data_IF_698506845541
#
_entry.id   IF_698506845541
#
_cell.length_a   1.000
_cell.length_b   1.000
_cell.length_c   1.000
_cell.angle_alpha   90.00
_cell.angle_beta   90.00
_cell.angle_gamma   90.00
#
_symmetry.space_group_name_H-M   'P 1'
#
loop_
_entity.id
_entity.type
_entity.pdbx_description
1 polymer ?
#
# COMPACT_ATOMS: atom_id res chain seq x y z
N UNK A 1 -16.47 24.44 -11.90
CA UNK A 1 -16.98 23.18 -11.58
C UNK A 1 -16.34 22.30 -10.67
N UNK A 2 -16.38 22.36 -9.39
CA UNK A 2 -15.63 21.69 -8.54
C UNK A 2 -15.21 19.93 -8.50
N UNK A 3 -14.22 19.71 -9.33
CA UNK A 3 -14.85 17.85 -9.57
C UNK A 3 -14.08 17.36 -7.98
N UNK A 4 -15.84 17.63 -7.85
CA UNK A 4 -15.62 16.02 -6.90
C UNK A 4 -15.80 14.94 -7.16
N UNK A 5 -14.11 14.33 -6.31
CA UNK A 5 -13.75 12.99 -6.62
C UNK A 5 -15.14 11.91 -6.56
N UNK A 6 -15.18 10.77 -7.43
CA UNK A 6 -16.04 9.67 -7.53
C UNK A 6 -15.31 8.97 -6.32
N UNK A 7 -16.78 8.81 -5.09
CA UNK A 7 -16.04 7.91 -3.83
C UNK A 7 -15.90 6.61 -4.21
N UNK A 8 -15.02 6.23 -2.87
CA UNK A 8 -14.57 4.57 -3.41
C UNK A 8 -15.08 4.20 -1.67
N UNK A 9 -16.39 3.82 -2.39
CA UNK A 9 -17.07 2.87 -1.11
C UNK A 9 -15.90 1.16 -0.82
N UNK A 10 -15.56 1.12 0.32
CA UNK A 10 -14.97 -0.21 0.58
C UNK A 10 -15.75 -1.85 0.78
N UNK A 11 -17.13 -1.44 0.79
CA UNK A 11 -18.06 -2.49 0.37
C UNK A 11 -18.41 -2.81 -0.76
N UNK A 12 -18.10 -1.68 -1.90
CA UNK A 12 -18.55 -1.94 -3.11
C UNK A 12 -17.19 -2.68 -4.12
N UNK A 13 -16.14 -2.72 -3.82
CA UNK A 13 -15.02 -3.45 -4.00
C UNK A 13 -15.18 -5.11 -4.05
N UNK A 14 -14.36 -5.82 -5.43
CA UNK A 14 -14.73 -7.44 -5.02
C UNK A 14 -13.47 -8.10 -4.47
N UNK A 15 -14.52 -9.79 -4.25
CA UNK A 15 -13.29 -10.35 -4.02
C UNK A 15 -13.85 -11.49 -5.16
N UNK A 16 -12.85 -11.76 -5.84
CA UNK A 16 -11.48 -11.88 -5.67
C UNK A 16 -11.06 -10.34 -6.05
N UNK A 17 -9.84 -9.89 -5.05
CA UNK A 17 -9.22 -8.68 -5.28
C UNK A 17 -9.02 -8.02 -6.57
N UNK A 18 -9.29 -6.66 -6.81
CA UNK A 18 -9.31 -6.05 -8.81
C UNK A 18 -7.84 -5.33 -8.46
N UNK A 19 -7.24 -5.98 -9.41
CA UNK A 19 -5.75 -5.10 -9.43
C UNK A 19 -6.17 -4.07 -11.16
N UNK A 20 -5.76 -2.73 -10.70
CA UNK A 20 -5.93 -1.82 -11.82
C UNK A 20 -4.83 -0.64 -11.81
N UNK A 21 -4.20 -0.55 -13.30
CA UNK A 21 -3.29 0.48 -13.08
C UNK A 21 -3.61 2.04 -12.95
N UNK A 22 -3.08 2.33 -12.41
CA UNK A 22 -3.17 4.23 -12.09
C UNK A 22 -2.16 4.69 -12.48
N UNK A 23 -2.43 6.42 -12.56
CA UNK A 23 -1.53 7.90 -12.95
C UNK A 23 -1.82 8.52 -11.88
N UNK A 24 -2.08 8.27 -10.69
CA UNK A 24 -2.08 8.84 -9.28
C UNK A 24 -0.44 9.01 -8.66
N UNK A 25 -0.29 10.49 -8.23
CA UNK A 25 1.11 10.84 -7.89
C UNK A 25 0.80 10.02 -6.21
N UNK A 26 1.84 8.63 -6.21
CA UNK A 26 2.10 8.29 -5.13
C UNK A 26 3.22 8.85 -4.78
N UNK A 27 3.42 9.72 -3.45
CA UNK A 27 4.92 9.72 -2.86
C UNK A 27 4.43 9.34 -1.01
N UNK A 28 5.96 9.23 -0.92
CA UNK A 28 6.20 8.67 0.76
C UNK A 28 8.07 8.95 0.76
N UNK A 29 7.74 9.36 2.28
CA UNK A 29 8.93 10.31 2.71
C UNK A 29 9.36 9.41 4.53
N UNK A 30 9.79 9.42 4.21
CA UNK A 30 10.74 9.40 6.17
C UNK A 30 11.91 9.89 6.40
N UNK A 31 11.27 10.42 7.86
CA UNK A 31 11.95 10.90 8.15
C UNK A 31 13.06 12.36 7.56
N UNK A 32 11.84 12.95 6.47
CA UNK A 32 11.85 14.42 5.38
C UNK A 32 12.76 13.78 4.26
N UNK A 33 13.22 12.77 3.98
CA UNK A 33 14.00 11.74 3.13
C UNK A 33 12.84 11.17 1.83
N UNK A 34 12.42 11.38 0.91
CA UNK A 34 11.95 10.79 -0.17
C UNK A 34 12.13 9.16 -0.63
N UNK A 35 11.62 8.95 0.28
CA UNK A 35 11.83 7.05 -0.16
C UNK A 35 10.84 6.32 -1.53
N UNK A 36 10.11 7.02 -1.56
CA UNK A 36 9.12 6.32 -3.47
C UNK A 36 8.54 7.41 -3.54
N UNK A 37 8.70 8.02 -5.02
CA UNK A 37 8.05 8.92 -6.18
C UNK A 37 7.54 8.06 -7.48
N UNK A 38 6.42 8.05 -7.70
CA UNK A 38 5.96 7.88 -8.88
C UNK A 38 4.22 8.32 -9.20
N UNK A 39 4.72 8.20 -10.60
CA UNK A 39 3.20 8.44 -11.52
C UNK A 39 2.13 6.88 -11.95
N UNK A 40 3.29 5.78 -12.27
CA UNK A 40 3.07 4.80 -12.49
C UNK A 40 3.22 3.84 -11.42
N UNK A 41 1.60 3.33 -11.06
CA UNK A 41 1.70 2.52 -10.00
C UNK A 41 0.05 1.30 -10.35
N UNK A 42 0.01 0.20 -9.27
CA UNK A 42 -0.67 -0.31 -9.46
C UNK A 42 -1.80 -0.57 -7.85
N UNK A 43 -3.07 -0.11 -7.89
CA UNK A 43 -3.77 -0.46 -6.61
C UNK A 43 -4.60 -1.98 -7.06
N UNK A 44 -4.59 -2.34 -5.70
CA UNK A 44 -5.61 -3.37 -5.17
C UNK A 44 -6.73 -2.96 -4.56
N UNK A 45 -8.08 -3.24 -4.86
CA UNK A 45 -9.37 -2.84 -3.91
C UNK A 45 -9.90 -4.26 -4.19
N UNK A 46 -10.35 -4.41 -2.73
CA UNK A 46 -10.78 -5.61 -1.95
C UNK A 46 -12.00 -5.48 -1.32
N UNK A 47 -12.60 -5.98 -0.77
CA UNK A 47 -13.86 -5.47 0.06
C UNK A 47 -13.59 -5.36 0.99
N UNK A 48 -14.05 -4.40 2.13
CA UNK A 48 -13.55 -3.98 3.14
C UNK A 48 -12.33 -3.28 3.19
N UNK A 49 -11.45 -3.15 2.04
CA UNK A 49 -10.14 -2.56 2.44
C UNK A 49 -10.04 -1.53 1.82
N UNK A 50 -9.31 0.08 1.99
CA UNK A 50 -8.70 1.05 1.32
C UNK A 50 -7.98 -0.12 0.31
N UNK A 51 -8.03 1.01 -1.13
CA UNK A 51 -6.58 0.95 -2.19
C UNK A 51 -5.46 0.36 -1.15
N UNK A 52 -4.64 -0.50 -1.34
CA UNK A 52 -3.35 -0.87 -1.25
C UNK A 52 -2.39 -0.39 -2.45
N UNK A 53 -1.62 0.03 -2.47
CA UNK A 53 -0.51 0.56 -3.97
C UNK A 53 0.64 -0.09 -3.49
N UNK A 54 0.69 -0.39 -4.82
CA UNK A 54 2.16 -1.41 -5.70
C UNK A 54 2.69 -0.46 -7.00
N UNK A 55 4.68 -0.19 -5.79
CA UNK A 55 5.10 0.66 -6.49
C UNK A 55 6.10 0.10 -7.47
N UNK A 56 6.56 0.40 -8.36
CA UNK A 56 7.48 0.03 -9.59
C UNK A 56 9.07 0.12 -8.43
N UNK A 57 9.81 -1.10 -8.50
CA UNK A 57 11.20 -0.74 -8.25
C UNK A 57 12.02 0.41 -8.43
N UNK A 58 11.81 0.72 -9.64
CA UNK A 58 12.36 1.59 -9.96
C UNK A 58 12.39 3.53 -9.16
N UNK A 59 11.11 3.21 -8.88
CA UNK A 59 9.97 4.19 -8.03
C UNK A 59 10.96 4.56 -6.26
N UNK A 60 11.57 2.90 -6.12
CA UNK A 60 12.23 3.54 -4.67
C UNK A 60 13.18 4.00 -4.75
N UNK A 61 13.78 4.87 -3.61
CA UNK A 61 14.74 5.78 -3.33
C UNK A 61 15.60 5.00 -2.56
N UNK A 62 15.78 3.88 -1.78
CA UNK A 62 16.09 3.53 -0.48
C UNK A 62 16.70 2.14 -0.63
N UNK A 63 17.79 1.29 -0.13
CA UNK A 63 18.14 0.14 -0.42
C UNK A 63 17.05 -0.45 0.40
N UNK A 64 16.91 -1.83 0.04
CA UNK A 64 15.90 -2.78 0.70
C UNK A 64 16.47 -3.80 0.86
N UNK A 65 16.63 -4.33 2.05
CA UNK A 65 16.79 -5.20 2.94
C UNK A 65 16.02 -6.68 3.31
N UNK A 66 15.74 -7.96 2.43
CA UNK A 66 15.12 -9.16 2.66
C UNK A 66 14.75 -9.39 4.28
N UNK A 67 14.12 -10.02 4.27
CA UNK A 67 13.67 -10.52 5.48
C UNK A 67 13.42 -12.11 5.52
N UNK A 68 13.62 -13.03 6.61
CA UNK A 68 12.68 -13.96 7.07
C UNK A 68 11.99 -14.02 6.71
N UNK A 69 10.48 -13.22 7.16
CA UNK A 69 9.48 -12.81 7.54
C UNK A 69 8.76 -13.46 5.96
N UNK A 70 7.89 -14.27 5.64
CA UNK A 70 6.86 -14.59 4.72
C UNK A 70 5.44 -14.63 5.37
N UNK A 71 4.84 -14.32 4.16
CA UNK A 71 3.18 -14.31 4.38
C UNK A 71 2.66 -15.15 3.14
N UNK A 72 1.19 -15.54 3.31
CA UNK A 72 0.57 -16.46 1.70
C UNK A 72 -0.72 -15.39 2.07
N UNK A 73 -0.86 -15.15 0.73
CA UNK A 73 -2.44 -14.46 0.34
C UNK A 73 -3.01 -15.15 -0.64
N UNK A 74 -3.76 -15.74 -0.34
CA UNK A 74 -4.89 -16.60 -1.42
C UNK A 74 -5.29 -16.26 -2.71
N UNK A 75 -4.93 -15.07 -3.22
CA UNK A 75 -5.09 -14.06 -4.60
C UNK A 75 -3.82 -14.34 -5.17
N UNK A 76 -2.71 -13.73 -4.45
CA UNK A 76 -1.57 -13.08 -4.56
C UNK A 76 -0.34 -14.27 -4.54
N UNK A 77 -0.54 -14.94 -3.63
CA UNK A 77 0.79 -16.16 -3.25
C UNK A 77 1.55 -15.86 -2.16
N UNK A 78 2.98 -16.18 -2.58
CA UNK A 78 3.87 -15.68 -0.76
C UNK A 78 4.31 -14.20 -1.11
N UNK A 79 4.19 -13.24 0.25
CA UNK A 79 4.64 -12.34 -0.02
C UNK A 79 6.29 -12.12 0.31
N UNK A 80 7.13 -11.70 -0.15
CA UNK A 80 8.65 -11.29 0.70
C UNK A 80 8.49 -9.86 1.44
N UNK A 81 9.03 -10.11 2.71
CA UNK A 81 9.29 -8.70 3.25
C UNK A 81 10.68 -7.93 2.99
N UNK A 82 10.48 -6.80 3.81
CA UNK A 82 11.65 -5.80 4.03
C UNK A 82 11.93 -5.22 5.14
N UNK A 83 13.46 -4.66 5.07
CA UNK A 83 13.57 -3.58 6.20
C UNK A 83 14.42 -2.66 5.49
N UNK A 84 14.03 -1.85 5.95
CA UNK A 84 14.81 -0.58 6.03
C UNK A 84 15.75 0.41 6.70
N UNK A 85 17.09 0.81 6.63
CA UNK A 85 17.28 1.44 7.66
C UNK A 85 17.63 2.87 7.00
N UNK A 86 17.58 3.69 8.28
CA UNK A 86 17.63 5.25 7.39
C UNK A 86 19.13 5.16 7.81
N UNK A 87 19.54 6.58 6.86
CA UNK A 87 20.51 6.85 6.04
C UNK A 87 20.92 7.63 8.04
N UNK A 88 20.15 8.46 8.56
CA UNK A 88 20.04 9.78 8.97
C UNK A 88 20.35 9.14 10.52
N UNK A 89 20.40 8.31 11.24
CA UNK A 89 20.44 8.41 12.45
C UNK A 89 20.55 6.16 12.42
N UNK A 90 20.55 5.40 11.18
CA UNK A 90 20.70 4.23 11.71
C UNK A 90 19.11 3.42 12.05
N UNK A 91 18.42 3.98 12.58
CA UNK A 91 17.11 3.42 12.73
C UNK A 91 16.71 2.28 11.81
N UNK A 92 15.96 1.54 12.32
CA UNK A 92 15.66 0.34 11.51
C UNK A 92 14.04 0.40 11.32
N UNK A 93 13.12 0.03 10.22
CA UNK A 93 12.05 -0.25 10.06
C UNK A 93 11.89 -1.65 9.32
N UNK A 94 11.26 -2.69 10.27
CA UNK A 94 11.39 -4.11 9.45
C UNK A 94 10.39 -4.60 9.02
N UNK A 95 9.50 -4.94 8.03
CA UNK A 95 8.41 -5.43 7.63
C UNK A 95 7.60 -5.05 7.28
N UNK A 96 7.90 -3.53 6.69
CA UNK A 96 6.83 -2.76 6.66
C UNK A 96 6.55 -2.72 5.13
N UNK A 97 7.75 -3.12 4.27
CA UNK A 97 7.49 -3.10 2.84
C UNK A 97 7.09 -4.31 2.57
N UNK A 98 6.58 -5.10 0.94
CA UNK A 98 6.57 -5.96 0.92
C UNK A 98 6.64 -6.00 -0.12
N UNK A 99 6.70 -7.41 -1.07
CA UNK A 99 6.58 -7.06 -2.63
C UNK A 99 6.29 -8.92 -2.85
N UNK A 100 5.42 -9.03 -4.07
CA UNK A 100 5.00 -10.26 -4.88
C UNK A 100 6.30 -10.75 -5.99
N UNK A 101 7.04 -11.43 -5.54
CA UNK A 101 8.00 -12.30 -6.58
C UNK A 101 7.68 -13.16 -7.50
N UNK A 102 6.78 -13.77 -7.44
CA UNK A 102 6.00 -14.93 -8.02
C UNK A 102 4.52 -14.58 -7.79
N UNK A 103 3.49 -14.00 -8.26
CA UNK A 103 2.42 -13.25 -8.03
C UNK A 103 1.39 -14.67 -9.21
N UNK A 104 0.69 -15.07 -8.40
CA UNK A 104 -0.32 -15.46 -9.31
C UNK A 104 -0.70 -14.78 -10.73
N UNK A 105 -1.56 -15.35 -11.50
CA UNK A 105 -1.63 -14.81 -13.08
C UNK A 105 -2.66 -13.75 -12.98
N UNK A 106 -3.38 -13.62 -12.18
CA UNK A 106 -4.36 -12.56 -12.46
C UNK A 106 -3.62 -11.16 -11.24
N UNK A 107 -2.32 -10.94 -10.91
CA UNK A 107 -1.74 -10.41 -10.10
C UNK A 107 -0.04 -10.02 -10.78
N UNK A 108 0.22 -10.92 -12.24
CA UNK A 108 1.40 -11.00 -13.02
C UNK A 108 1.83 -9.64 -12.79
N UNK A 109 1.36 -8.40 -13.27
CA UNK A 109 1.25 -7.20 -13.31
C UNK A 109 2.38 -6.75 -12.10
N UNK A 110 1.85 -6.85 -10.86
CA UNK A 110 2.63 -6.72 -10.41
C UNK A 110 4.14 -7.35 -9.14
N UNK A 111 4.28 -8.18 -10.40
CA UNK A 111 5.80 -9.03 -10.22
C UNK A 111 6.87 -8.23 -9.65
N UNK A 112 6.83 -7.81 -8.53
CA UNK A 112 8.03 -7.62 -7.78
C UNK A 112 7.87 -5.88 -7.30
N UNK A 113 6.91 -5.75 -7.68
CA UNK A 113 6.77 -4.33 -7.58
C UNK A 113 6.62 -3.85 -5.67
N UNK A 114 6.96 -3.02 -5.12
CA UNK A 114 6.72 -2.73 -3.69
C UNK A 114 5.56 -2.28 -3.14
N UNK A 115 4.68 -2.68 -2.10
CA UNK A 115 3.99 -1.92 -1.37
C UNK A 115 4.19 -1.52 0.14
N UNK A 116 4.03 -1.04 0.49
CA UNK A 116 4.20 -0.18 1.82
C UNK A 116 3.01 0.44 2.87
N UNK A 117 3.00 -0.48 4.32
CA UNK A 117 2.76 -0.31 5.00
C UNK A 117 2.25 1.35 5.57
N UNK A 118 1.15 2.45 5.63
CA UNK A 118 1.47 3.55 5.50
C UNK A 118 1.76 4.07 7.18
N UNK A 119 1.62 3.16 8.26
CA UNK A 119 2.04 3.75 9.44
C UNK A 119 3.51 4.40 9.85
N UNK A 120 4.32 3.91 9.65
CA UNK A 120 5.97 4.31 9.48
C UNK A 120 6.51 5.53 8.80
N UNK A 121 5.43 5.86 7.68
CA UNK A 121 6.10 6.93 6.77
C UNK A 121 5.15 7.99 6.75
N UNK A 122 5.71 9.13 5.84
CA UNK A 122 4.69 9.57 5.13
C UNK A 122 4.30 9.55 4.31
N UNK A 123 2.64 9.17 3.96
CA UNK A 123 2.12 8.87 2.48
C UNK A 123 1.22 9.74 1.95
N UNK A 124 1.22 9.73 0.75
CA UNK A 124 0.33 10.94 -0.32
C UNK A 124 -0.10 10.24 -1.25
N UNK A 125 -0.85 10.81 -1.71
CA UNK A 125 -1.94 10.41 -2.47
C UNK A 125 -2.21 11.35 -3.64
N UNK A 126 -1.77 11.35 -5.13
CA UNK A 126 -2.28 13.08 -5.61
C UNK A 126 -2.14 14.54 -4.59
N UNK A 127 -1.04 14.66 -3.66
CA UNK A 127 -0.35 15.09 -2.49
C UNK A 127 -1.60 15.61 -1.41
N UNK A 128 -2.35 14.40 -0.87
CA UNK A 128 -3.48 14.08 -0.16
C UNK A 128 -2.52 13.41 0.71
N UNK A 129 -2.52 13.72 2.29
CA UNK A 129 -1.87 12.87 3.15
C UNK A 129 -2.54 11.28 3.37
N UNK A 130 -2.20 10.44 3.50
CA UNK A 130 -3.03 8.85 3.84
C UNK A 130 -2.71 8.76 5.56
N UNK A 131 -4.05 8.24 5.86
CA UNK A 131 -4.70 7.64 6.80
C UNK A 131 -3.88 6.31 6.41
N UNK A 132 -3.25 5.86 7.87
CA UNK A 132 -3.17 4.36 7.92
C UNK A 132 -4.77 3.55 8.12
N UNK A 133 -5.20 2.55 7.58
CA UNK A 133 -6.21 1.79 7.53
C UNK A 133 -6.22 1.16 8.98
N UNK A 134 -7.01 1.15 9.84
CA UNK A 134 -7.27 0.81 11.35
C UNK A 134 -6.59 -0.48 11.33
N UNK A 135 -6.08 -0.83 12.92
CA UNK A 135 -4.78 -1.96 13.06
C UNK A 135 -3.64 -1.69 12.48
N UNK A 136 -3.17 -2.49 12.53
CA UNK A 136 -1.43 -2.57 12.38
C UNK A 136 -0.89 -3.75 11.34
N UNK A 137 -1.49 -4.91 10.32
CA UNK A 137 -2.01 -5.73 9.92
C UNK A 137 -2.07 -5.71 8.42
N UNK A 138 -2.85 -4.75 7.84
CA UNK A 138 -3.39 -4.73 6.19
C UNK A 138 -2.61 -2.85 6.38
N UNK A 139 -2.30 -3.14 4.47
CA UNK A 139 -1.40 -2.41 3.86
C UNK A 139 -2.18 -0.91 3.11
N UNK A 140 -3.90 -1.21 3.85
CA UNK A 140 -4.71 -0.22 2.96
C UNK A 140 -4.72 0.91 3.43
N UNK A 141 -4.62 2.35 2.28
CA UNK A 141 -4.52 3.42 2.56
C UNK A 141 -5.27 4.52 2.18
N UNK A 142 -5.80 5.18 3.16
CA UNK A 142 -6.87 6.11 3.25
C UNK A 142 -6.88 7.47 3.38
N UNK A 143 -7.60 7.70 2.17
CA UNK A 143 -8.10 9.24 1.01
C UNK A 143 -9.02 9.28 1.88
N UNK A 144 -9.63 10.63 1.57
CA UNK A 144 -10.62 11.49 1.75
C UNK A 144 -11.96 11.28 0.80
N UNK A 145 -11.41 10.53 -0.49
CA UNK A 145 -11.88 10.03 -1.46
C UNK A 145 -13.02 8.78 -0.94
N UNK A 146 -12.00 7.62 0.16
CA UNK A 146 -12.21 5.90 0.58
C UNK A 146 -13.69 6.65 1.88
N UNK A 147 -14.61 6.06 1.40
CA UNK A 147 -15.69 5.63 2.25
C UNK A 147 -16.45 4.36 2.80
N UNK A 148 -16.97 3.94 3.67
CA UNK A 148 -17.44 2.95 4.61
C UNK A 148 -17.16 2.17 5.48
N UNK A 149 -17.04 0.90 5.62
CA UNK A 149 -17.05 0.49 7.16
C UNK A 149 -15.52 -0.38 6.33
N UNK A 150 -14.01 0.52 6.92
CA UNK A 150 -12.79 -0.07 6.69
C UNK A 150 -12.46 -1.22 8.53
N UNK A 151 -12.52 -2.41 7.28
CA UNK A 151 -11.92 -3.93 8.03
C UNK A 151 -10.76 -2.95 8.81
N UNK A 152 -10.71 -3.38 10.35
CA UNK A 152 -9.43 -2.96 11.15
C UNK A 152 -9.27 -4.51 12.34
N UNK A 153 -8.87 -3.18 13.41
CA UNK A 153 -7.91 -4.08 14.28
C UNK A 153 -9.62 -5.67 14.94
N UNK A 154 -10.70 -4.73 14.89
CA UNK A 154 -11.86 -5.55 15.56
C UNK A 154 -12.67 -6.20 13.98
N UNK A 155 -12.20 -6.64 13.06
CA UNK A 155 -12.48 -6.50 11.67
C UNK A 155 -13.23 -5.88 11.38
N UNK A 156 -14.73 -6.01 10.80
CA UNK A 156 -15.69 -5.07 10.03
C UNK A 156 -16.14 -4.19 10.84
N UNK A 157 -15.67 -3.40 12.18
CA UNK A 157 -16.53 -2.86 13.06
C UNK A 157 -15.65 -1.50 13.50
N UNK A 158 -14.71 -1.04 12.20
CA UNK A 158 -13.79 -0.20 13.06
C UNK A 158 -14.72 1.22 11.56
N UNK A 159 -15.64 1.89 12.03
CA UNK A 159 -15.68 2.60 10.90
C UNK A 159 -14.55 4.19 10.73
N UNK A 160 -15.07 4.57 9.69
CA UNK A 160 -14.14 5.73 9.55
C UNK A 160 -14.28 6.72 9.94
#
# INVERSE_FOLDING_TARGET
MVHVPKKLNVQSFPRPPRLEQISRHIRVTWEGQEIANTENAYWVLETHHPPTYYLPPSSIKIPLTPTDRQTWCEWKGAATYYSVQSPLNGSVVSNRIWSYERPTEGFAAIKGYLSLYAGPWECFVDGEKVKAQPGDFYGGWVTSEVEGIIKGRNGNWDPL
#
